data_IF_626266299580
#
_entry.id   IF_626266299580
#
_cell.length_a   1.000
_cell.length_b   1.000
_cell.length_c   1.000
_cell.angle_alpha   90.00
_cell.angle_beta   90.00
_cell.angle_gamma   90.00
#
_symmetry.space_group_name_H-M   'P 1'
#
loop_
_entity.id
_entity.type
_entity.pdbx_description
1 polymer ?
#
# COMPACT_ATOMS: atom_id res chain seq x y z
N UNK A 1 12.05 0.37 9.42
CA UNK A 1 13.22 0.29 8.72
C UNK A 1 13.00 0.74 7.11
N UNK A 2 12.86 1.92 6.78
CA UNK A 2 12.92 2.66 5.25
C UNK A 2 13.85 2.03 4.20
N UNK A 3 13.26 1.59 3.51
CA UNK A 3 14.67 1.25 1.84
C UNK A 3 14.19 1.80 0.69
N UNK A 4 15.10 2.65 0.32
CA UNK A 4 14.81 3.64 -0.87
C UNK A 4 15.91 2.64 -2.05
N UNK A 5 15.61 2.65 -3.46
CA UNK A 5 16.49 1.97 -4.29
C UNK A 5 15.70 1.70 -5.52
N UNK A 6 16.42 1.31 -6.56
CA UNK A 6 15.53 0.61 -7.59
C UNK A 6 14.91 -0.89 -7.34
N UNK A 7 14.38 -1.33 -7.91
CA UNK A 7 13.47 -2.62 -8.20
C UNK A 7 14.49 -3.90 -8.20
N UNK A 8 15.78 -3.59 -9.22
CA UNK A 8 16.83 -4.42 -9.27
C UNK A 8 18.50 -4.35 -8.67
N UNK A 9 18.44 -3.12 -8.02
CA UNK A 9 19.62 -2.54 -7.41
C UNK A 9 19.46 -2.90 -6.10
N UNK A 10 20.95 -3.21 -5.09
CA UNK A 10 20.83 -3.35 -3.73
C UNK A 10 20.34 -1.88 -3.14
N UNK A 11 19.65 -1.37 -2.45
CA UNK A 11 19.07 -0.83 -1.64
C UNK A 11 20.09 0.33 -1.22
N UNK A 12 19.98 1.47 -2.55
CA UNK A 12 21.02 2.40 -1.89
C UNK A 12 21.12 3.20 -0.26
N UNK A 13 19.89 3.08 0.49
CA UNK A 13 19.61 3.95 2.08
C UNK A 13 18.73 3.21 2.64
N UNK A 14 19.19 2.65 4.24
CA UNK A 14 17.85 2.64 5.12
C UNK A 14 17.46 3.56 6.00
N UNK A 15 17.01 3.91 6.16
CA UNK A 15 16.76 5.24 7.44
C UNK A 15 15.28 4.46 8.76
N UNK A 16 16.00 4.91 9.51
CA UNK A 16 14.96 5.65 10.68
C UNK A 16 13.74 6.13 10.16
N UNK A 17 12.41 5.74 10.56
CA UNK A 17 11.33 6.87 10.90
C UNK A 17 10.84 6.98 12.08
N UNK A 18 10.92 8.39 12.91
CA UNK A 18 10.39 8.66 13.68
C UNK A 18 9.15 9.51 13.58
N UNK A 19 8.01 9.05 14.06
CA UNK A 19 6.97 10.29 13.74
C UNK A 19 5.45 10.55 14.89
N UNK A 20 5.56 11.38 15.29
CA UNK A 20 4.34 11.98 16.00
C UNK A 20 2.90 12.02 14.85
N UNK A 21 2.07 11.07 14.73
CA UNK A 21 0.83 11.29 13.74
C UNK A 21 -0.68 11.37 14.63
N UNK A 22 -1.53 12.91 14.48
CA UNK A 22 -2.64 12.77 14.19
C UNK A 22 -3.70 12.92 13.44
N UNK A 23 -4.65 12.12 12.99
CA UNK A 23 -5.36 12.21 12.09
C UNK A 23 -6.87 12.29 12.63
N UNK A 24 -8.14 13.01 11.60
CA UNK A 24 -9.57 13.01 11.94
C UNK A 24 -10.14 12.89 11.00
N UNK A 25 -11.16 12.51 10.85
CA UNK A 25 -12.14 12.37 9.53
C UNK A 25 -13.81 12.65 9.67
N UNK A 26 -14.13 12.06 9.27
CA UNK A 26 -16.06 12.05 8.68
C UNK A 26 -16.31 11.05 7.71
N UNK A 27 -17.55 10.08 7.88
CA UNK A 27 -17.72 9.30 6.93
C UNK A 27 -18.89 8.76 6.96
N UNK A 28 -19.49 8.06 6.14
CA UNK A 28 -20.19 7.03 6.43
C UNK A 28 -20.08 5.67 6.06
N UNK A 29 -20.76 4.63 6.45
CA UNK A 29 -19.91 3.56 6.46
C UNK A 29 -22.07 2.96 5.81
N UNK A 30 -21.91 2.07 4.98
CA UNK A 30 -22.90 1.39 4.14
C UNK A 30 -22.55 0.05 4.57
N UNK A 31 -23.50 -0.07 5.64
CA UNK A 31 -23.62 -1.67 6.72
C UNK A 31 -22.47 -1.52 6.97
N UNK A 32 -21.84 -3.49 6.25
CA UNK A 32 -20.74 -3.84 6.35
C UNK A 32 -20.02 -3.99 5.03
N UNK A 33 -20.65 -3.40 3.86
CA UNK A 33 -19.85 -3.63 2.66
C UNK A 33 -18.97 -2.29 1.99
N UNK A 34 -19.22 -1.18 2.54
CA UNK A 34 -18.55 0.00 2.26
C UNK A 34 -18.37 0.89 3.37
N UNK A 35 -17.47 2.17 2.59
CA UNK A 35 -17.51 2.99 3.44
C UNK A 35 -16.98 4.27 2.55
N UNK A 36 -17.42 5.75 2.45
CA UNK A 36 -16.86 6.88 2.41
C UNK A 36 -16.64 8.17 3.19
N UNK A 37 -15.26 8.64 3.58
CA UNK A 37 -14.86 9.63 4.09
C UNK A 37 -14.02 10.59 3.89
N UNK A 38 -13.91 11.71 4.21
CA UNK A 38 -12.75 12.67 4.01
C UNK A 38 -12.04 12.73 5.65
N UNK A 39 -10.92 13.07 5.15
CA UNK A 39 -9.84 13.08 6.84
C UNK A 39 -9.06 14.53 6.66
N UNK A 40 -8.44 14.75 7.69
CA UNK A 40 -7.43 15.84 7.46
C UNK A 40 -6.47 14.69 8.88
N UNK A 41 -5.05 14.56 8.35
CA UNK A 41 -3.87 14.64 9.09
C UNK A 41 -2.80 15.20 9.02
N UNK A 42 -2.38 15.59 10.49
CA UNK A 42 -1.36 16.30 10.79
C UNK A 42 0.22 15.07 11.40
N UNK A 43 1.06 15.44 10.97
CA UNK A 43 2.37 14.81 11.35
C UNK A 43 3.84 15.43 11.60
N UNK A 44 4.26 15.40 12.19
CA UNK A 44 6.08 15.83 12.11
C UNK A 44 6.56 14.84 12.72
N UNK A 45 7.88 14.44 11.61
CA UNK A 45 8.66 13.00 12.10
C UNK A 45 9.88 14.08 11.36
N UNK A 46 10.86 12.73 11.63
CA UNK A 46 12.20 12.97 10.77
C UNK A 46 12.63 10.96 9.94
N UNK A 47 13.50 11.33 9.55
CA UNK A 47 14.13 10.18 8.88
C UNK A 47 15.68 10.38 9.30
N UNK A 48 16.25 9.49 10.14
CA UNK A 48 17.41 9.56 10.19
C UNK A 48 18.41 8.26 9.68
N UNK A 49 19.19 8.38 8.87
CA UNK A 49 19.49 7.40 8.02
C UNK A 49 21.14 5.91 8.70
N UNK A 50 20.55 5.05 8.48
CA UNK A 50 20.92 3.96 9.53
C UNK A 50 22.54 3.81 8.80
N UNK A 51 22.27 3.37 7.39
CA UNK A 51 23.36 3.21 6.31
C UNK A 51 22.63 3.09 4.76
N UNK A 52 23.79 3.83 4.12
CA UNK A 52 23.63 4.21 2.59
C UNK A 52 24.79 5.20 2.44
N UNK A 53 24.70 5.30 0.94
CA UNK A 53 25.42 6.46 0.38
C UNK A 53 25.54 8.00 0.96
N UNK A 54 26.93 8.46 1.29
CA UNK A 54 27.04 9.88 1.35
C UNK A 54 26.22 10.93 0.50
N UNK A 55 26.23 9.99 0.05
CA UNK A 55 25.44 11.26 -1.16
C UNK A 55 23.70 11.52 -1.04
N UNK A 56 23.31 10.75 0.20
CA UNK A 56 21.87 11.29 0.68
C UNK A 56 21.72 12.13 1.75
N UNK A 57 20.95 12.73 2.28
CA UNK A 57 20.71 13.82 3.74
C UNK A 57 20.74 12.36 5.01
N UNK A 58 21.69 12.88 5.89
CA UNK A 58 21.72 12.04 6.90
C UNK A 58 20.34 12.04 8.04
N UNK A 59 20.03 13.51 8.14
CA UNK A 59 18.56 13.40 8.88
C UNK A 59 17.85 14.10 7.99
N UNK A 60 16.63 13.96 7.70
CA UNK A 60 15.61 14.81 7.11
C UNK A 60 13.84 14.87 7.88
N UNK A 61 14.10 16.28 7.78
CA UNK A 61 12.70 16.44 8.96
C UNK A 61 11.92 16.63 7.84
N UNK A 62 10.13 16.34 8.76
CA UNK A 62 9.19 16.47 7.51
C UNK A 62 7.69 16.93 8.21
N UNK A 63 7.03 17.58 7.79
CA UNK A 63 5.89 17.72 8.57
C UNK A 63 4.78 17.44 7.72
N UNK A 64 3.76 16.83 8.25
CA UNK A 64 2.69 16.24 7.16
C UNK A 64 1.43 17.11 7.31
N UNK A 65 0.74 17.73 6.29
CA UNK A 65 -0.65 18.83 6.73
C UNK A 65 -1.58 18.62 5.18
N UNK A 66 -2.06 17.48 5.49
CA UNK A 66 -3.02 16.86 4.57
C UNK A 66 -4.40 17.10 4.37
N UNK A 67 -5.06 16.58 3.44
CA UNK A 67 -6.49 16.42 2.75
C UNK A 67 -6.71 14.85 2.27
N UNK A 68 -7.83 14.32 2.45
CA UNK A 68 -7.93 13.20 2.42
C UNK A 68 -9.62 12.63 1.73
N UNK A 69 -9.54 11.89 1.04
CA UNK A 69 -10.91 10.92 0.86
C UNK A 69 -10.33 9.63 0.37
N UNK A 70 -11.07 8.89 1.35
CA UNK A 70 -11.40 7.52 0.84
C UNK A 70 -12.63 7.06 0.44
N UNK A 71 -13.09 5.66 -0.72
CA UNK A 71 -13.66 5.10 -0.59
C UNK A 71 -13.59 3.81 -0.87
N UNK A 72 -14.25 2.70 -0.15
CA UNK A 72 -14.14 1.44 0.17
C UNK A 72 -15.39 0.65 0.08
N UNK A 73 -14.98 -0.31 -1.09
CA UNK A 73 -16.19 -1.84 -0.96
C UNK A 73 -15.34 -2.79 -0.63
N UNK A 74 -15.71 -3.51 0.31
CA UNK A 74 -15.31 -4.75 1.14
C UNK A 74 -16.11 -5.68 1.55
N UNK A 75 -15.92 -7.00 0.68
CA UNK A 75 -16.80 -7.68 0.67
C UNK A 75 -16.37 -9.66 0.36
N UNK A 76 -14.82 -9.42 0.54
CA UNK A 76 -14.28 -10.39 0.19
C UNK A 76 -13.74 -10.70 1.61
N UNK A 77 -14.10 -12.14 1.35
CA UNK A 77 -14.09 -13.22 2.95
C UNK A 77 -12.92 -13.14 3.01
N UNK A 78 -11.32 -13.10 2.75
CA UNK A 78 -10.22 -12.46 3.28
C UNK A 78 -9.35 -12.39 2.48
N UNK A 79 -8.27 -11.76 2.98
CA UNK A 79 -7.05 -10.70 2.30
C UNK A 79 -6.31 -11.54 1.51
N UNK A 80 -5.64 -12.66 2.34
CA UNK A 80 -4.54 -13.33 1.91
C UNK A 80 -4.91 -14.42 1.35
N UNK A 81 -6.10 -14.88 1.03
CA UNK A 81 -6.08 -16.37 0.64
C UNK A 81 -7.80 -16.34 0.24
N UNK A 82 -8.18 -15.31 -0.91
CA UNK A 82 -9.82 -14.67 -0.83
C UNK A 82 -10.49 -15.79 -1.60
N UNK A 83 -11.63 -16.61 -1.20
CA UNK A 83 -12.64 -16.89 -2.09
C UNK A 83 -13.61 -16.34 -2.57
N UNK A 84 -14.05 -15.20 -2.23
CA UNK A 84 -15.00 -14.65 -3.00
C UNK A 84 -15.29 -13.48 -2.48
N UNK A 85 -15.73 -12.45 -3.64
CA UNK A 85 -16.29 -11.04 -2.86
C UNK A 85 -15.55 -10.41 -3.89
N UNK A 86 -15.53 -9.02 -3.25
CA UNK A 86 -14.69 -8.05 -4.06
C UNK A 86 -14.58 -6.68 -3.21
N UNK A 87 -13.14 -6.03 -3.11
CA UNK A 87 -12.16 -4.73 -2.59
C UNK A 87 -12.77 -4.35 -3.66
N UNK A 88 -13.16 -2.94 -3.41
CA UNK A 88 -11.97 -2.02 -4.66
C UNK A 88 -11.80 -0.60 -3.08
N UNK A 89 -10.64 -0.42 -2.91
CA UNK A 89 -10.15 0.47 -1.83
C UNK A 89 -9.31 1.58 -3.08
N UNK A 90 -10.13 2.98 -2.64
CA UNK A 90 -9.90 4.27 -3.02
C UNK A 90 -9.00 5.11 -2.22
N UNK A 91 -7.99 5.80 -2.23
CA UNK A 91 -8.22 6.66 -2.01
C UNK A 91 -7.08 8.18 -2.40
N UNK A 92 -7.32 9.21 -2.14
CA UNK A 92 -7.35 10.03 -2.44
C UNK A 92 -5.92 10.95 -1.30
N UNK A 93 -5.50 11.83 -1.36
CA UNK A 93 -4.69 12.68 -0.40
C UNK A 93 -3.71 13.62 -1.03
N UNK A 94 -3.93 15.32 -0.89
CA UNK A 94 -3.35 16.10 -1.01
C UNK A 94 -3.10 16.85 0.00
N UNK A 95 -1.77 16.85 -0.11
CA UNK A 95 -0.55 18.43 0.56
C UNK A 95 -0.46 19.49 0.11
N UNK A 96 0.10 20.23 0.88
CA UNK A 96 0.16 21.47 0.34
C UNK A 96 1.28 22.40 1.37
N UNK A 97 2.09 22.83 0.66
CA UNK A 97 2.97 24.65 1.75
C UNK A 97 2.32 24.82 2.39
N UNK A 98 0.98 25.48 1.41
CA UNK A 98 0.50 27.02 1.91
C UNK A 98 0.17 26.48 2.99
N UNK A 99 -0.55 25.32 3.63
CA UNK A 99 -1.09 24.86 4.94
C UNK A 99 -0.18 24.23 6.05
N UNK A 100 1.33 24.48 5.11
CA UNK A 100 2.44 24.51 6.35
C UNK A 100 2.91 22.83 6.21
N UNK A 101 2.22 22.02 5.04
CA UNK A 101 3.11 20.61 4.92
C UNK A 101 4.26 20.90 4.30
N UNK A 102 5.68 19.86 4.42
CA UNK A 102 6.89 20.08 3.93
C UNK A 102 6.57 19.99 2.10
N UNK A 103 5.70 19.53 1.63
CA UNK A 103 5.59 19.45 0.06
C UNK A 103 4.42 19.61 -0.21
N UNK A 104 4.05 19.79 -1.70
CA UNK A 104 3.12 20.11 -2.38
C UNK A 104 3.00 18.91 -3.39
N UNK A 105 1.77 17.87 -2.96
CA UNK A 105 1.53 16.92 -3.29
C UNK A 105 0.26 16.57 -3.50
N UNK A 106 -0.04 15.36 -4.93
CA UNK A 106 -1.18 14.76 -4.44
C UNK A 106 -0.94 13.34 -5.27
N UNK A 107 -1.82 12.44 -3.75
CA UNK A 107 -1.45 10.82 -4.07
C UNK A 107 -2.63 9.69 -4.55
N UNK A 108 -3.18 9.16 -5.21
CA UNK A 108 -4.05 8.89 -5.81
C UNK A 108 -3.63 7.28 -5.51
N UNK A 109 -4.47 6.21 -5.07
CA UNK A 109 -4.57 5.25 -4.93
C UNK A 109 -5.75 4.36 -5.18
N UNK A 110 -5.31 3.21 -5.96
CA UNK A 110 -6.79 2.65 -6.47
C UNK A 110 -6.38 0.96 -6.21
N UNK A 111 -7.21 0.07 -5.66
CA UNK A 111 -6.97 -1.13 -5.03
C UNK A 111 -8.05 -1.82 -6.02
N UNK A 112 -8.45 -2.81 -6.82
CA UNK A 112 -9.36 -4.15 -6.85
C UNK A 112 -9.06 -5.59 -7.28
N UNK A 113 -9.33 -5.79 -6.11
CA UNK A 113 -9.76 -7.43 -6.02
C UNK A 113 -10.59 -8.10 -6.11
N UNK A 114 -10.60 -9.28 -6.93
CA UNK A 114 -12.08 -9.85 -6.99
C UNK A 114 -11.23 -11.31 -6.92
N UNK A 115 -12.59 -12.37 -6.23
CA UNK A 115 -12.17 -13.51 -6.32
C UNK A 115 -13.43 -14.29 -5.97
N UNK A 116 -13.68 -15.45 -6.71
CA UNK A 116 -14.89 -16.69 -7.50
C UNK A 116 -14.75 -17.87 -7.17
N UNK A 117 -14.90 -18.34 -5.89
CA UNK A 117 -14.89 -20.03 -5.55
C UNK A 117 -15.57 -20.79 -6.88
N UNK A 118 -15.21 -21.82 -6.86
CA UNK A 118 -15.17 -23.08 -7.50
C UNK A 118 -14.91 -24.36 -6.89
N UNK A 119 -16.18 -25.17 -6.49
CA UNK A 119 -15.98 -26.57 -5.69
C UNK A 119 -14.87 -26.40 -4.56
N UNK A 120 -14.05 -26.60 -4.50
CA UNK A 120 -12.86 -26.72 -3.38
C UNK A 120 -11.83 -25.80 -3.48
N UNK A 121 -12.14 -24.65 -4.56
CA UNK A 121 -10.71 -23.61 -5.05
C UNK A 121 -11.37 -22.73 -5.45
N UNK A 122 -10.91 -21.30 -5.42
CA UNK A 122 -11.28 -20.10 -5.55
C UNK A 122 -10.39 -19.83 -7.20
N UNK A 123 -11.09 -18.83 -7.80
CA UNK A 123 -9.96 -18.05 -8.46
C UNK A 123 -10.11 -16.66 -8.28
N UNK A 124 -8.94 -16.31 -7.73
CA UNK A 124 -8.94 -14.43 -7.33
C UNK A 124 -7.61 -13.45 -8.53
N UNK A 125 -8.24 -11.65 -8.09
CA UNK A 125 -7.09 -11.54 -9.06
C UNK A 125 -7.63 -9.74 -9.24
N UNK A 126 -6.93 -9.17 -9.59
CA UNK A 126 -6.44 -7.74 -8.91
C UNK A 126 -5.53 -6.78 -9.78
N UNK A 127 -5.98 -5.45 -10.17
CA UNK A 127 -4.93 -4.56 -9.81
C UNK A 127 -4.96 -3.48 -9.14
N UNK A 128 -3.77 -2.98 -8.82
CA UNK A 128 -3.42 -1.89 -8.30
C UNK A 128 -2.69 -0.68 -8.93
N UNK A 129 -3.10 0.14 -8.50
CA UNK A 129 -2.16 1.78 -9.38
C UNK A 129 -2.54 2.97 -8.35
N UNK A 130 -1.40 2.95 -7.85
CA UNK A 130 -0.60 4.40 -7.21
C UNK A 130 0.16 5.18 -7.79
N UNK A 131 0.03 6.07 -7.24
CA UNK A 131 0.62 7.70 -7.91
C UNK A 131 0.88 8.65 -7.01
N UNK A 132 1.84 9.42 -7.58
CA UNK A 132 2.11 10.66 -7.01
C UNK A 132 1.60 11.47 -8.14
N UNK A 133 1.45 13.14 -8.02
CA UNK A 133 1.89 14.40 -8.85
C UNK A 133 2.63 15.34 -8.07
N UNK A 134 3.41 16.29 -8.29
CA UNK A 134 3.34 17.05 -7.85
C UNK A 134 5.16 16.73 -7.25
N UNK A 135 5.69 17.23 -6.24
CA UNK A 135 6.63 17.00 -5.42
C UNK A 135 6.74 16.31 -4.10
N UNK A 136 6.39 14.66 -3.70
CA UNK A 136 6.17 13.47 -2.93
C UNK A 136 7.54 13.71 -2.94
N UNK A 137 7.58 13.72 -0.88
CA UNK A 137 8.61 13.67 -0.11
C UNK A 137 8.76 12.11 0.24
N UNK A 138 10.14 12.00 0.55
CA UNK A 138 10.18 10.47 0.42
C UNK A 138 8.64 9.75 1.81
N UNK A 139 8.00 10.61 3.03
CA UNK A 139 7.30 10.36 3.59
C UNK A 139 6.02 10.00 2.81
N UNK A 140 5.85 10.09 1.50
CA UNK A 140 4.77 9.90 0.84
C UNK A 140 4.97 8.97 -0.43
N UNK A 141 6.10 8.20 -0.45
CA UNK A 141 6.22 7.01 -1.10
C UNK A 141 5.46 6.03 -0.40
N UNK A 142 4.78 4.95 -1.37
CA UNK A 142 4.25 3.81 -1.24
C UNK A 142 5.06 2.64 -0.80
N UNK A 143 4.92 1.98 0.19
CA UNK A 143 5.45 0.62 0.30
C UNK A 143 5.12 -0.77 -0.42
N UNK A 144 5.87 -1.13 -0.85
CA UNK A 144 5.27 -2.39 -1.98
C UNK A 144 6.41 -3.74 -0.76
N UNK A 145 6.23 -4.84 -1.61
CA UNK A 145 6.24 -6.16 -1.41
C UNK A 145 5.17 -6.93 -0.80
N UNK A 146 5.54 -8.25 -1.14
CA UNK A 146 4.84 -9.29 -0.16
C UNK A 146 3.86 -10.36 -1.07
N UNK A 147 2.64 -10.78 -0.58
CA UNK A 147 1.84 -11.39 -1.61
C UNK A 147 1.16 -10.34 -2.23
N UNK A 148 0.88 -10.39 -3.38
CA UNK A 148 0.15 -9.65 -4.19
C UNK A 148 0.37 -8.23 -4.32
N UNK A 149 1.61 -7.48 -4.01
CA UNK A 149 2.16 -6.52 -3.94
C UNK A 149 3.96 -6.69 -4.39
N UNK A 150 4.35 -7.34 -5.34
CA UNK A 150 5.32 -7.34 -5.90
C UNK A 150 5.97 -8.62 -4.97
N UNK A 151 5.39 -9.74 -4.72
CA UNK A 151 5.43 -10.35 -3.70
C UNK A 151 7.47 -11.08 -3.80
N UNK A 152 8.23 -10.82 -4.96
CA UNK A 152 9.52 -10.79 -5.25
C UNK A 152 9.94 -10.31 -3.66
N UNK A 153 9.73 -9.39 -3.12
CA UNK A 153 10.51 -8.53 -1.80
C UNK A 153 9.46 -9.08 -0.67
N UNK A 154 10.23 -8.96 0.37
CA UNK A 154 9.69 -9.16 1.41
C UNK A 154 8.52 -8.05 1.73
N UNK A 155 7.73 -8.32 2.68
CA UNK A 155 6.47 -7.40 3.09
C UNK A 155 6.92 -5.73 3.51
N UNK A 156 6.34 -5.03 2.34
CA UNK A 156 6.83 -3.62 3.22
C UNK A 156 8.24 -3.03 3.01
N UNK A 157 9.08 -3.93 2.46
CA UNK A 157 10.46 -3.54 2.11
C UNK A 157 11.36 -2.92 1.36
N UNK A 158 10.46 -1.75 0.43
CA UNK A 158 10.89 -1.61 -0.34
C UNK A 158 9.64 -0.24 -0.58
N UNK A 159 10.32 1.28 -0.62
CA UNK A 159 9.16 2.52 -0.93
C UNK A 159 9.77 2.94 -2.74
N UNK A 160 8.59 3.41 -3.30
CA UNK A 160 8.36 3.58 -4.56
C UNK A 160 7.01 4.84 -4.82
N UNK A 161 8.03 5.86 -5.02
CA UNK A 161 7.36 6.91 -5.65
C UNK A 161 5.90 6.14 -6.58
N UNK A 162 6.09 5.74 -7.42
CA UNK A 162 4.43 5.16 -8.14
C UNK A 162 4.63 3.82 -8.55
N UNK A 163 3.47 3.05 -8.67
CA UNK A 163 3.46 1.56 -9.05
C UNK A 163 2.23 1.42 -10.01
N UNK A 164 2.21 0.11 -10.65
CA UNK A 164 0.97 -0.37 -11.25
C UNK A 164 0.94 -1.75 -11.53
N UNK A 165 0.07 -2.19 -11.10
CA UNK A 165 0.56 -4.03 -11.22
C UNK A 165 -0.90 -4.75 -11.48
N UNK A 166 -1.02 -5.72 -11.80
CA UNK A 166 -2.21 -6.91 -12.17
C UNK A 166 -1.16 -8.16 -11.73
N UNK A 167 -2.22 -8.92 -10.92
CA UNK A 167 -2.22 -10.50 -10.87
C UNK A 167 -3.62 -11.28 -10.45
N UNK A 168 -2.92 -12.61 -10.94
CA UNK A 168 -4.10 -13.36 -10.94
C UNK A 168 -3.64 -14.48 -10.17
N UNK A 169 -4.57 -15.23 -9.25
CA UNK A 169 -3.98 -16.29 -8.24
C UNK A 169 -5.15 -17.43 -8.51
N UNK A 170 -4.88 -18.76 -7.79
CA UNK A 170 -5.62 -20.31 -7.55
C UNK A 170 -5.43 -20.61 -6.28
N UNK A 171 -6.37 -20.71 -5.98
CA UNK A 171 -6.31 -21.53 -4.17
C UNK A 171 -6.62 -22.92 -4.56
N UNK A 172 -6.44 -23.90 -3.79
CA UNK A 172 -7.34 -25.39 -4.24
C UNK A 172 -7.07 -25.45 -2.09
N UNK A 173 -8.66 -25.70 -1.90
CA UNK A 173 -7.99 -26.50 -0.31
C UNK A 173 -8.73 -27.90 -0.70
N UNK A 174 -6.75 -28.47 0.35
CA UNK A 174 -6.65 -29.91 -0.23
C UNK A 174 -7.78 -30.36 1.12
N UNK A 175 -8.02 -30.17 2.43
CA UNK A 175 -8.86 -30.97 3.29
C UNK A 175 -8.56 -29.78 5.04
N UNK A 176 -8.30 -30.66 5.88
CA UNK A 176 -7.90 -30.67 7.17
C UNK A 176 -6.43 -31.19 7.41
N UNK A 177 -5.59 -30.68 7.43
CA UNK A 177 -4.74 -30.77 8.33
C UNK A 177 -4.53 -30.28 9.82
N UNK A 178 -4.27 -31.38 11.10
CA UNK A 178 -4.49 -30.60 12.67
C UNK A 178 -5.40 -29.88 12.54
N UNK A 179 -7.17 -30.22 12.35
CA UNK A 179 -8.15 -29.39 12.48
C UNK A 179 -8.18 -28.36 11.79
N UNK A 180 -7.35 -27.82 10.96
CA UNK A 180 -7.29 -26.44 10.64
C UNK A 180 -7.54 -26.77 8.92
N UNK A 181 -8.51 -25.57 8.39
CA UNK A 181 -8.65 -25.79 7.23
C UNK A 181 -6.96 -25.45 6.35
N UNK A 182 -6.87 -26.73 5.56
CA UNK A 182 -5.50 -26.08 4.41
C UNK A 182 -5.66 -25.73 3.12
N UNK A 183 -4.53 -24.71 2.38
CA UNK A 183 -5.57 -24.88 1.33
C UNK A 183 -3.71 -24.22 0.57
N UNK A 184 -3.57 -24.57 -0.64
CA UNK A 184 -2.23 -24.67 -1.60
C UNK A 184 -2.77 -23.78 -2.46
N UNK A 185 -2.26 -23.18 -2.50
CA UNK A 185 -2.27 -22.28 -4.25
C UNK A 185 -1.08 -21.52 -4.52
N UNK A 186 -1.05 -20.55 -5.35
CA UNK A 186 0.04 -19.62 -6.48
C UNK A 186 -0.70 -18.13 -6.87
N UNK A 187 -0.04 -17.36 -7.04
CA UNK A 187 -0.40 -16.23 -7.58
C UNK A 187 0.85 -15.76 -9.14
N UNK A 188 0.68 -15.41 -9.58
CA UNK A 188 1.56 -14.96 -10.87
C UNK A 188 0.96 -13.21 -10.91
N UNK A 189 2.28 -12.65 -11.15
CA UNK A 189 2.17 -11.12 -11.42
C UNK A 189 2.76 -10.49 -12.28
N UNK A 190 2.16 -8.90 -12.36
CA UNK A 190 2.88 -8.64 -13.70
C UNK A 190 2.95 -6.90 -13.44
N UNK A 191 3.97 -5.99 -13.11
CA UNK A 191 4.10 -4.75 -12.52
C UNK A 191 4.89 -4.01 -13.10
N UNK A 192 4.89 -2.07 -13.12
CA UNK A 192 5.69 -1.29 -13.38
C UNK A 192 5.89 -0.05 -12.24
N UNK A 193 7.31 -0.31 -11.75
CA UNK A 193 7.15 0.67 -11.13
C UNK A 193 8.03 2.07 -11.80
N UNK A 194 7.65 3.00 -11.45
CA UNK A 194 8.65 4.28 -11.60
C UNK A 194 8.35 5.57 -11.11
N UNK A 195 8.83 6.88 -11.53
CA UNK A 195 9.14 7.92 -10.51
C UNK A 195 10.58 8.55 -11.11
#
# INVERSE_FOLDING_TARGET
LYTFGSVFDAPIAQYNRNELFLAAGIGRAFSNWGELGVYAEVAAGDFEKQVGSNALPNDVNYQIRNLGAVFKIDTVDSLYLPREGVLVDMRYVEGNESWGSSDTFQQGSLDIIGAVPFKNSSVFGGVRYHANSGNPGLQNWFEVGGVTRFSAYQLDSVNVENYRMAFLGYNYRVGQLLKRSTVIGGTVEYGKIWG
#
